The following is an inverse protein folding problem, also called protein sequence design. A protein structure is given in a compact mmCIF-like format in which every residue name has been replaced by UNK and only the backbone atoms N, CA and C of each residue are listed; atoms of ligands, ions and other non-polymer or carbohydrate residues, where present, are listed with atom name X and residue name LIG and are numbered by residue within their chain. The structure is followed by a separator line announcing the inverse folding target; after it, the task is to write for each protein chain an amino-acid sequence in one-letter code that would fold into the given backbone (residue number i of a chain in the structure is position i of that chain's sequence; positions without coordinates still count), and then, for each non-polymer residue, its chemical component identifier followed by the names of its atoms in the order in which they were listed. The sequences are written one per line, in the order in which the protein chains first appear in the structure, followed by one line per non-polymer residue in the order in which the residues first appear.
data_IF_523001631451
#
_entry.id   IF_523001631451
#
_cell.length_a   1.000
_cell.length_b   1.000
_cell.length_c   1.000
_cell.angle_alpha   90.00
_cell.angle_beta   90.00
_cell.angle_gamma   90.00
#
_symmetry.space_group_name_H-M   'P 1'
#
loop_
_entity.id
_entity.type
_entity.pdbx_description
1 polymer ?
#
# COMPACT_ATOMS: atom_id res chain seq x y z
N UNK A 1 -15.32 -23.22 5.15
CA UNK A 1 -14.33 -22.20 5.27
C UNK A 1 -14.29 -21.58 6.22
N UNK A 2 -12.81 -21.70 7.04
CA UNK A 2 -12.69 -21.21 8.51
C UNK A 2 -12.77 -19.85 8.21
N UNK A 3 -12.41 -18.69 7.18
CA UNK A 3 -12.54 -17.31 6.83
C UNK A 3 -11.82 -16.48 6.04
N UNK A 4 -12.47 -15.58 5.32
CA UNK A 4 -11.17 -14.83 4.44
C UNK A 4 -10.56 -13.75 5.39
N UNK A 5 -9.38 -13.75 4.84
CA UNK A 5 -8.58 -12.42 5.41
C UNK A 5 -7.96 -12.25 4.33
N UNK A 6 -8.53 -10.66 4.79
CA UNK A 6 -8.23 -9.27 3.79
C UNK A 6 -7.49 -8.76 4.41
N UNK A 7 -6.53 -7.70 4.02
CA UNK A 7 -5.10 -7.37 4.73
C UNK A 7 -5.25 -5.89 3.68
N UNK A 8 -5.29 -4.94 4.17
CA UNK A 8 -4.84 -3.73 3.49
C UNK A 8 -3.91 -2.39 4.25
N UNK A 9 -3.38 -2.15 3.90
CA UNK A 9 -2.69 -0.56 4.21
C UNK A 9 -3.39 0.47 3.91
N UNK A 10 -4.13 1.57 5.26
CA UNK A 10 -4.52 2.31 5.24
C UNK A 10 -4.22 3.17 6.22
N UNK A 11 -3.06 4.00 5.95
CA UNK A 11 -2.74 5.13 6.84
C UNK A 11 -3.78 6.12 7.29
N UNK A 12 -3.89 6.04 8.72
CA UNK A 12 -4.78 6.84 9.42
C UNK A 12 -3.98 7.51 10.47
N UNK A 13 -3.63 8.78 10.17
CA UNK A 13 -2.25 9.71 10.75
C UNK A 13 -1.41 8.50 11.59
N UNK A 14 -1.66 8.83 12.68
CA UNK A 14 -0.34 8.10 13.25
C UNK A 14 -0.81 6.50 14.13
N UNK A 15 -1.99 6.15 13.64
CA UNK A 15 -2.43 4.66 13.32
C UNK A 15 -2.11 3.63 12.21
N UNK A 16 -2.25 1.98 11.85
CA UNK A 16 -2.12 1.40 10.96
C UNK A 16 -3.18 0.44 11.06
N UNK A 17 -4.40 0.85 10.21
CA UNK A 17 -5.35 -0.12 9.90
C UNK A 17 -4.79 -1.67 9.46
N UNK A 18 -5.41 -2.74 9.86
CA UNK A 18 -5.33 -4.17 9.28
C UNK A 18 -7.18 -4.27 9.18
N UNK A 19 -7.47 -4.13 8.32
CA UNK A 19 -8.84 -5.26 8.56
C UNK A 19 -8.35 -6.56 8.31
N UNK A 20 -8.50 -7.30 9.32
CA UNK A 20 -8.11 -9.04 9.52
C UNK A 20 -10.16 -9.41 9.33
N UNK A 21 -10.15 -10.41 8.39
CA UNK A 21 -10.80 -11.64 8.51
C UNK A 21 -12.50 -10.81 8.54
N UNK A 22 -13.18 -11.86 7.64
CA UNK A 22 -14.38 -12.20 7.74
C UNK A 22 -14.77 -13.63 8.08
N UNK A 23 -14.86 -13.59 9.23
CA UNK A 23 -15.19 -14.86 10.26
C UNK A 23 -16.75 -15.74 10.39
N UNK A 24 -16.03 -16.69 10.16
CA UNK A 24 -17.74 -17.70 10.50
C UNK A 24 -17.41 -17.85 12.12
N UNK A 25 -18.61 -18.30 12.93
CA UNK A 25 -18.23 -17.84 14.16
C UNK A 25 -17.44 -18.80 15.27
N UNK A 26 -16.43 -19.48 14.67
CA UNK A 26 -15.58 -20.14 15.93
C UNK A 26 -13.96 -20.01 15.60
N UNK A 27 -13.65 -19.67 16.82
CA UNK A 27 -12.30 -19.62 17.14
C UNK A 27 -11.76 -18.60 18.67
N UNK A 28 -11.29 -19.13 19.58
CA UNK A 28 -10.85 -18.41 20.59
C UNK A 28 -9.74 -19.06 20.82
N UNK A 29 -8.40 -18.71 21.18
CA UNK A 29 -7.53 -19.34 22.02
C UNK A 29 -6.31 -20.30 21.71
N UNK A 30 -4.82 -19.32 21.64
CA UNK A 30 -3.74 -19.99 21.79
C UNK A 30 -3.13 -20.90 20.49
N UNK A 31 -2.04 -20.18 19.94
CA UNK A 31 -1.02 -20.29 19.48
C UNK A 31 0.48 -20.39 20.05
N UNK A 32 1.74 -21.33 19.65
CA UNK A 32 2.59 -21.01 20.16
C UNK A 32 3.75 -20.55 19.18
N UNK A 33 4.80 -19.82 19.66
CA UNK A 33 5.94 -18.92 19.13
C UNK A 33 7.18 -20.24 18.24
N UNK A 34 7.51 -20.22 17.17
CA UNK A 34 8.29 -20.59 16.45
C UNK A 34 9.78 -19.97 16.63
N UNK A 35 10.85 -20.20 17.32
CA UNK A 35 12.49 -19.99 17.03
C UNK A 35 12.77 -18.89 15.62
N UNK A 36 13.58 -18.13 16.50
CA UNK A 36 14.57 -17.35 15.26
C UNK A 36 15.78 -17.78 14.56
N UNK A 37 15.87 -16.99 13.13
CA UNK A 37 16.80 -17.23 12.50
C UNK A 37 17.44 -15.70 12.35
N UNK A 38 18.92 -15.70 12.55
CA UNK A 38 19.55 -14.81 11.94
C UNK A 38 19.56 -14.19 10.55
N UNK A 39 19.29 -13.14 10.21
CA UNK A 39 19.14 -12.67 8.48
C UNK A 39 20.39 -12.19 8.09
N UNK A 40 21.27 -12.78 7.13
CA UNK A 40 22.77 -11.86 6.96
C UNK A 40 22.06 -10.37 5.91
N UNK A 41 22.81 -9.42 6.52
CA UNK A 41 22.49 -7.87 6.13
C UNK A 41 23.38 -7.88 5.18
N UNK A 42 23.32 -7.69 3.68
CA UNK A 42 24.04 -7.01 2.65
C UNK A 42 23.90 -5.71 2.87
N UNK A 43 25.30 -4.88 2.44
CA UNK A 43 25.12 -3.04 2.56
C UNK A 43 24.93 -3.30 0.75
N UNK A 44 23.93 -2.31 0.90
CA UNK A 44 23.70 -1.90 -0.81
C UNK A 44 24.37 -0.48 -0.80
N UNK A 45 25.76 -0.56 -1.48
CA UNK A 45 26.19 0.62 -1.93
C UNK A 45 25.42 1.74 -2.55
N UNK A 46 25.51 3.23 -2.05
CA UNK A 46 24.90 4.37 -2.04
C UNK A 46 25.60 4.49 -4.01
N UNK A 47 24.20 4.48 -4.84
CA UNK A 47 24.13 4.63 -5.61
C UNK A 47 24.22 6.59 -6.25
N UNK A 48 25.54 6.65 -6.38
CA UNK A 48 25.92 8.58 -7.60
C UNK A 48 25.13 7.87 -8.46
N UNK A 49 23.75 8.08 -8.71
CA UNK A 49 23.22 8.48 -10.17
C UNK A 49 23.40 9.87 -10.61
N UNK A 50 23.92 9.83 -11.82
CA UNK A 50 23.68 11.18 -12.53
C UNK A 50 22.64 10.00 -12.96
N UNK A 51 20.93 10.49 -13.12
CA UNK A 51 20.33 10.17 -14.19
C UNK A 51 20.27 9.85 -15.58
N UNK A 52 20.37 8.46 -16.16
CA UNK A 52 20.28 8.42 -17.34
C UNK A 52 18.61 8.39 -17.71
N UNK A 53 17.99 9.01 -18.98
CA UNK A 53 16.97 9.15 -18.94
C UNK A 53 17.12 8.75 -20.39
N UNK A 54 16.20 7.62 -20.11
CA UNK A 54 15.82 6.41 -21.55
C UNK A 54 14.85 7.82 -22.33
N UNK A 55 14.88 8.62 -23.77
CA UNK A 55 14.12 9.62 -24.19
C UNK A 55 12.72 8.58 -24.82
N UNK A 56 12.96 7.45 -24.88
CA UNK A 56 12.71 6.37 -25.96
C UNK A 56 11.64 5.91 -25.35
N UNK A 57 11.73 5.57 -24.07
CA UNK A 57 11.04 4.83 -23.23
C UNK A 57 10.01 5.48 -22.19
N UNK A 58 10.60 6.94 -22.14
CA UNK A 58 10.26 7.99 -21.15
C UNK A 58 10.35 9.57 -22.10
N UNK A 59 9.38 10.26 -22.89
CA UNK A 59 9.64 11.03 -23.44
C UNK A 59 9.34 12.35 -22.75
N UNK A 60 8.07 12.24 -21.93
CA UNK A 60 7.47 13.00 -21.12
C UNK A 60 8.38 13.40 -19.88
N UNK A 61 9.36 12.75 -19.55
CA UNK A 61 10.67 13.25 -18.45
C UNK A 61 11.89 14.08 -19.15
N UNK A 62 11.85 13.54 -20.48
CA UNK A 62 12.63 14.03 -21.13
C UNK A 62 12.45 15.27 -21.94
N UNK A 63 10.99 15.50 -22.12
CA UNK A 63 10.89 17.01 -22.61
C UNK A 63 10.68 17.72 -21.18
N UNK A 64 10.70 19.12 -22.09
CA UNK A 64 10.78 20.15 -20.69
C UNK A 64 9.14 20.92 -20.68
N UNK A 65 8.94 21.19 -19.51
CA UNK A 65 7.69 21.08 -19.14
C UNK A 65 7.24 22.23 -19.96
N UNK A 66 5.40 22.69 -20.53
CA UNK A 66 5.50 23.91 -21.48
C UNK A 66 3.91 24.17 -20.83
N UNK A 67 4.20 25.61 -20.47
CA UNK A 67 2.52 26.05 -20.08
C UNK A 67 2.19 27.45 -20.47
N UNK A 68 1.37 27.74 -19.83
CA UNK A 68 0.63 29.16 -19.87
C UNK A 68 1.45 29.97 -19.11
N UNK A 69 1.84 31.06 -19.20
CA UNK A 69 2.70 32.29 -17.95
C UNK A 69 3.35 30.73 -17.31
N UNK A 70 3.87 30.33 -17.62
CA UNK A 70 4.80 29.15 -16.76
C UNK A 70 5.63 29.94 -15.86
N UNK A 71 6.88 30.39 -16.49
CA UNK A 71 7.57 31.51 -15.28
C UNK A 71 6.65 32.24 -14.34
N UNK A 72 5.95 32.84 -14.27
CA UNK A 72 4.99 33.55 -13.34
C UNK A 72 4.38 32.59 -12.40
N UNK A 73 3.94 31.88 -12.56
CA UNK A 73 3.18 30.53 -11.86
C UNK A 73 4.27 30.20 -11.18
N UNK A 74 5.62 29.21 -11.51
CA UNK A 74 6.84 28.91 -11.07
C UNK A 74 7.55 29.99 -10.06
N UNK A 75 6.85 31.27 -10.18
CA UNK A 75 7.50 32.53 -9.39
C UNK A 75 6.58 32.57 -8.10
N UNK A 76 5.43 32.51 -8.52
CA UNK A 76 4.42 32.53 -7.27
C UNK A 76 4.42 30.91 -6.71
N UNK A 77 4.81 30.24 -6.99
CA UNK A 77 5.38 28.78 -6.74
C UNK A 77 6.44 28.91 -5.82
N UNK A 78 7.72 28.82 -5.94
CA UNK A 78 8.62 29.38 -5.46
C UNK A 78 8.38 30.20 -4.13
N UNK A 79 7.70 31.55 -4.13
CA UNK A 79 7.80 32.03 -2.93
C UNK A 79 6.68 31.52 -2.24
N UNK A 80 5.98 31.23 -2.36
CA UNK A 80 5.30 29.86 -1.42
C UNK A 80 5.49 28.26 -0.83
N UNK A 81 6.54 28.32 -1.48
CA UNK A 81 7.64 26.88 -0.99
C UNK A 81 8.18 27.32 -0.40
N UNK A 82 8.94 28.82 -0.72
CA UNK A 82 10.29 28.71 0.34
C UNK A 82 9.69 29.06 1.85
N UNK A 83 8.77 30.11 1.91
CA UNK A 83 7.50 30.48 2.85
C UNK A 83 7.45 28.92 3.52
N UNK A 84 7.12 28.03 3.08
CA UNK A 84 6.10 26.71 3.54
C UNK A 84 7.85 26.43 4.08
N UNK A 85 9.02 26.16 3.55
CA UNK A 85 9.97 25.18 4.03
C UNK A 85 10.31 26.10 4.99
N UNK A 86 10.76 27.30 5.20
CA UNK A 86 11.08 28.36 5.99
C UNK A 86 10.04 28.49 7.93
N UNK A 87 8.89 28.25 7.30
CA UNK A 87 7.71 28.07 8.30
C UNK A 87 7.68 26.70 9.29
N UNK A 88 8.86 25.52 8.83
CA UNK A 88 8.97 24.24 9.34
C UNK A 88 10.11 23.89 9.01
N UNK A 89 11.24 24.40 9.09
CA UNK A 89 12.63 24.73 9.15
C UNK A 89 13.54 23.75 8.50
N UNK A 90 13.05 24.02 7.09
CA UNK A 90 13.59 22.83 6.42
C UNK A 90 14.44 24.46 5.56
N UNK A 91 15.60 23.51 5.10
CA UNK A 91 16.31 25.35 4.51
C UNK A 91 16.82 24.67 3.10
N UNK A 92 17.34 25.45 2.28
CA UNK A 92 17.57 25.29 0.97
C UNK A 92 19.12 24.98 0.87
N UNK A 93 20.06 24.80 1.79
CA UNK A 93 21.19 24.66 1.84
C UNK A 93 21.74 23.39 2.21
N UNK A 94 21.80 22.78 1.51
CA UNK A 94 22.72 21.34 2.01
C UNK A 94 23.54 21.02 3.11
N UNK A 95 23.95 21.88 3.62
CA UNK A 95 24.85 22.07 4.62
C UNK A 95 24.09 21.84 6.11
N UNK A 96 22.83 22.13 6.14
CA UNK A 96 21.86 21.97 7.19
C UNK A 96 21.52 20.66 7.06
N UNK A 97 21.13 20.32 8.51
CA UNK A 97 20.32 18.70 8.63
C UNK A 97 19.38 18.42 8.03
N UNK A 98 18.52 19.48 7.84
CA UNK A 98 17.24 18.91 7.34
C UNK A 98 17.19 20.35 5.92
N UNK A 99 16.90 19.75 4.72
CA UNK A 99 17.28 20.57 3.38
C UNK A 99 16.58 20.31 2.50
N UNK A 100 16.22 21.34 1.35
CA UNK A 100 15.49 20.51 -0.40
C UNK A 100 16.80 21.25 -0.90
N UNK A 101 17.21 20.64 -1.55
CA UNK A 101 18.23 21.25 -2.63
C UNK A 101 17.32 21.14 -3.99
N UNK A 102 17.45 22.66 -4.63
CA UNK A 102 16.86 22.46 -6.10
C UNK A 102 17.97 22.77 -7.03
N UNK A 103 18.35 21.79 -8.03
CA UNK A 103 19.44 21.86 -8.71
C UNK A 103 19.31 22.18 -10.10
N UNK A 104 17.91 21.85 -10.62
CA UNK A 104 17.85 22.66 -11.74
C UNK A 104 16.20 23.16 -11.41
N UNK A 105 15.82 24.29 -11.93
CA UNK A 105 14.65 25.13 -11.90
C UNK A 105 12.89 24.65 -12.65
N UNK A 106 13.98 23.45 -13.13
CA UNK A 106 12.88 23.02 -14.32
C UNK A 106 11.97 22.00 -13.44
N UNK A 107 11.93 21.91 -11.86
CA UNK A 107 11.51 21.70 -10.77
C UNK A 107 9.94 22.35 -10.57
N UNK A 108 10.55 23.93 -10.54
CA UNK A 108 8.92 24.19 -10.11
C UNK A 108 8.27 24.41 -11.70
N UNK A 109 8.40 24.51 -12.23
CA UNK A 109 7.80 23.95 -13.37
C UNK A 109 7.32 22.88 -14.05
N UNK A 110 7.81 22.03 -13.61
CA UNK A 110 7.35 20.36 -13.72
C UNK A 110 5.93 20.41 -12.77
N UNK A 111 6.61 20.68 -11.26
CA UNK A 111 5.17 20.82 -10.56
C UNK A 111 4.15 21.64 -10.54
N UNK A 112 4.02 22.81 -11.07
CA UNK A 112 3.52 24.03 -11.43
C UNK A 112 2.78 23.13 -12.88
N UNK A 113 3.33 22.45 -13.49
CA UNK A 113 2.62 22.11 -14.78
C UNK A 113 1.47 20.54 -14.47
N UNK A 114 2.15 19.70 -13.89
CA UNK A 114 1.54 18.16 -13.71
C UNK A 114 1.19 17.99 -12.16
N UNK A 115 1.26 18.99 -11.26
CA UNK A 115 1.11 18.68 -9.77
C UNK A 115 2.14 17.42 -9.07
N UNK A 116 1.60 17.32 -8.77
CA UNK A 116 2.94 16.01 -7.85
C UNK A 116 3.40 14.83 -8.53
N UNK A 117 2.77 14.42 -9.35
CA UNK A 117 3.37 13.84 -10.67
C UNK A 117 5.02 14.98 -11.27
N UNK A 118 4.59 15.87 -11.35
CA UNK A 118 5.84 16.58 -11.77
C UNK A 118 7.02 16.78 -10.91
N UNK A 119 6.27 16.70 -9.22
CA UNK A 119 7.33 16.52 -8.53
C UNK A 119 7.79 15.51 -8.34
N UNK A 120 7.47 14.32 -8.44
CA UNK A 120 7.56 13.28 -7.97
C UNK A 120 9.16 12.96 -9.26
N UNK A 121 8.36 12.92 -10.60
CA UNK A 121 9.47 12.93 -11.69
C UNK A 121 10.66 13.90 -11.55
N UNK A 122 10.30 14.96 -11.10
CA UNK A 122 11.60 16.15 -11.08
C UNK A 122 12.58 15.40 -10.14
N UNK A 123 12.23 14.93 -9.46
CA UNK A 123 13.13 14.14 -7.72
C UNK A 123 13.73 12.93 -9.11
N UNK A 124 13.28 11.84 -9.08
CA UNK A 124 13.52 10.53 -9.94
C UNK A 124 14.99 11.18 -10.88
N UNK A 125 14.42 12.61 -11.79
CA UNK A 125 15.91 12.87 -12.57
C UNK A 125 16.73 13.94 -12.32
N UNK A 126 16.78 13.78 -10.57
CA UNK A 126 17.61 14.86 -9.98
C UNK A 126 17.26 16.27 -9.77
N UNK A 127 16.34 16.93 -10.58
CA UNK A 127 16.29 18.50 -10.73
C UNK A 127 16.45 18.87 -9.22
N UNK A 128 16.12 18.05 -8.28
CA UNK A 128 16.13 18.30 -7.16
C UNK A 128 16.36 17.13 -5.86
N UNK A 129 16.36 17.19 -4.62
CA UNK A 129 16.88 16.73 -3.58
C UNK A 129 16.56 17.19 -2.20
N UNK A 130 16.47 15.94 -1.19
CA UNK A 130 16.01 16.06 0.12
C UNK A 130 17.04 15.46 0.85
N UNK A 131 17.26 15.97 1.80
CA UNK A 131 17.34 14.99 3.49
C UNK A 131 17.14 15.61 4.81
N UNK A 132 16.37 14.68 5.00
CA UNK A 132 15.87 13.72 5.39
C UNK A 132 14.56 13.73 4.21
N UNK A 133 14.38 13.02 3.29
CA UNK A 133 13.58 12.68 2.05
C UNK A 133 12.16 13.08 2.57
N UNK A 134 12.15 12.06 3.63
CA UNK A 134 10.30 11.70 4.31
C UNK A 134 10.08 12.72 4.65
N UNK A 135 10.83 13.66 5.80
CA UNK A 135 10.24 14.96 6.48
C UNK A 135 9.92 15.84 5.85
N UNK A 136 11.34 16.14 4.61
CA UNK A 136 10.88 17.09 3.34
C UNK A 136 9.56 16.97 2.68
N UNK A 137 9.34 15.60 2.31
CA UNK A 137 7.90 14.97 1.65
C UNK A 137 6.52 15.30 2.48
N UNK A 138 6.94 15.27 3.98
CA UNK A 138 5.79 15.74 4.63
C UNK A 138 5.35 16.81 4.92
N UNK A 139 6.16 17.63 5.06
CA UNK A 139 5.74 19.31 4.91
C UNK A 139 5.14 19.69 3.35
N UNK A 140 5.96 19.05 2.35
CA UNK A 140 5.24 19.30 0.97
C UNK A 140 3.67 19.02 0.91
N UNK A 141 3.47 17.87 1.48
CA UNK A 141 2.00 17.15 1.86
C UNK A 141 1.26 18.10 2.03
N UNK A 142 1.55 19.38 2.90
CA UNK A 142 0.62 20.18 4.10
C UNK A 142 0.23 21.03 2.66
N UNK A 143 0.87 21.28 1.75
CA UNK A 143 0.47 22.41 0.69
C UNK A 143 -0.20 21.56 -0.66
N UNK A 144 -1.48 22.14 -1.11
CA UNK A 144 -1.98 21.98 -2.06
C UNK A 144 -1.06 22.33 -3.44
N UNK A 145 -0.23 21.55 -4.32
CA UNK A 145 0.03 21.31 -5.39
C UNK A 145 -0.63 21.65 -6.15
N UNK A 146 -2.06 21.13 -6.22
CA UNK A 146 -2.86 20.87 -7.50
C UNK A 146 -3.68 22.05 -7.69
N UNK A 147 -3.86 22.74 -6.76
CA UNK A 147 -4.52 23.93 -6.27
C UNK A 147 -4.32 24.59 -7.89
N UNK A 148 -5.23 25.09 -8.60
CA UNK A 148 -5.41 25.91 -9.51
C UNK A 148 -4.99 27.39 -8.85
N UNK A 149 -4.38 28.50 -9.43
CA UNK A 149 -4.09 29.99 -8.96
C UNK A 149 -5.27 30.44 -9.29
N UNK A 150 -5.88 30.34 -10.40
CA UNK A 150 -7.56 31.31 -10.66
C UNK A 150 -8.72 30.49 -9.48
N UNK A 151 -8.52 29.95 -8.54
CA UNK A 151 -9.85 29.77 -7.95
C UNK A 151 -10.00 31.42 -7.18
N UNK A 152 -9.02 32.39 -6.81
CA UNK A 152 -9.13 33.96 -6.33
C UNK A 152 -10.03 34.61 -7.33
N UNK A 153 -10.58 34.27 -8.90
CA UNK A 153 -10.64 35.15 -9.53
C UNK A 153 -11.89 34.66 -10.47
N UNK A 154 -12.39 33.34 -9.75
CA UNK A 154 -13.92 32.76 -10.26
C UNK A 154 -13.79 32.63 -11.88
N UNK A 155 -12.65 32.55 -12.31
CA UNK A 155 -12.46 31.86 -13.40
C UNK A 155 -12.51 30.12 -13.54
N UNK A 156 -12.81 29.86 -14.44
CA UNK A 156 -13.23 28.67 -14.69
C UNK A 156 -11.96 27.63 -15.45
N UNK A 157 -11.15 27.01 -14.34
CA UNK A 157 -10.11 26.60 -14.29
C UNK A 157 -10.27 25.40 -15.66
N UNK A 158 -9.00 25.61 -16.43
CA UNK A 158 -9.07 24.95 -17.98
C UNK A 158 -8.59 23.22 -17.19
N UNK A 159 -9.70 22.29 -17.37
CA UNK A 159 -8.83 20.81 -17.01
C UNK A 159 -8.52 20.46 -17.37
N UNK A 160 -7.06 20.50 -16.58
CA UNK A 160 -5.83 19.57 -16.96
C UNK A 160 -5.91 18.59 -18.17
N UNK A 161 -4.98 18.03 -19.17
CA UNK A 161 -5.25 17.31 -19.69
C UNK A 161 -5.17 16.56 -18.95
N UNK A 162 -5.99 15.11 -18.80
CA UNK A 162 -5.62 14.31 -17.58
C UNK A 162 -4.76 13.35 -18.96
N UNK A 163 -3.48 12.90 -18.27
CA UNK A 163 -2.74 12.03 -18.42
C UNK A 163 -3.25 10.48 -18.70
N UNK A 164 -3.27 10.19 -19.89
CA UNK A 164 -3.68 9.02 -20.46
C UNK A 164 -3.01 7.98 -19.88
N UNK A 165 -2.73 7.65 -18.75
CA UNK A 165 -1.95 6.54 -18.59
C UNK A 165 -2.80 5.28 -18.73
N UNK A 166 -3.10 5.11 -20.25
CA UNK A 166 -4.25 3.78 -20.77
C UNK A 166 -4.80 2.94 -19.17
N UNK A 167 -5.43 1.80 -20.35
CA UNK A 167 -6.16 0.86 -19.19
C UNK A 167 -4.70 0.11 -18.14
N UNK A 168 -5.51 0.51 -16.83
CA UNK A 168 -5.36 -0.12 -15.20
C UNK A 168 -4.30 -1.34 -15.62
N UNK A 169 -3.22 -1.87 -15.91
CA UNK A 169 -2.80 -2.75 -16.45
C UNK A 169 -2.47 -3.84 -14.90
N UNK A 170 -3.06 -5.16 -14.86
CA UNK A 170 -3.02 -5.51 -13.78
C UNK A 170 -1.46 -6.14 -14.06
N UNK A 171 -0.93 -5.22 -13.18
CA UNK A 171 0.87 -5.59 -12.98
C UNK A 171 0.98 -5.49 -11.62
N UNK A 172 2.10 -6.24 -11.01
CA UNK A 172 2.82 -6.21 -9.97
C UNK A 172 3.84 -5.17 -10.54
N UNK A 173 4.05 -5.04 -9.46
CA UNK A 173 5.50 -3.96 -9.56
C UNK A 173 7.17 -5.31 -9.55
N UNK A 174 8.06 -5.00 -10.39
CA UNK A 174 8.64 -5.61 -10.98
C UNK A 174 9.90 -6.09 -9.31
N UNK A 175 9.85 -7.04 -9.43
CA UNK A 175 10.54 -7.99 -8.30
C UNK A 175 11.66 -7.20 -7.90
N UNK A 176 12.86 -6.72 -8.70
CA UNK A 176 13.79 -5.79 -8.00
C UNK A 176 13.97 -4.49 -7.68
N UNK A 177 12.80 -4.02 -8.08
CA UNK A 177 12.35 -2.75 -7.80
C UNK A 177 11.66 -3.32 -6.11
N UNK A 178 10.49 -4.03 -5.50
CA UNK A 178 10.07 -5.00 -4.70
C UNK A 178 11.18 -5.36 -3.70
N UNK A 179 12.52 -5.40 -3.81
CA UNK A 179 13.31 -6.16 -3.32
C UNK A 179 14.22 -4.44 -2.73
N UNK A 180 14.59 -3.60 -2.82
CA UNK A 180 14.72 -2.18 -2.40
C UNK A 180 13.99 -1.74 -1.03
N UNK A 181 12.55 -1.82 -1.35
CA UNK A 181 11.60 -1.44 -0.14
C UNK A 181 11.48 -2.49 0.60
N UNK A 182 11.31 -3.93 0.50
CA UNK A 182 10.41 -4.67 0.85
C UNK A 182 11.69 -6.17 1.19
N UNK A 183 12.80 -6.04 0.91
CA UNK A 183 13.60 -6.66 1.61
C UNK A 183 13.69 -8.26 0.92
N UNK A 184 14.30 -9.29 1.56
CA UNK A 184 13.97 -10.55 0.86
C UNK A 184 12.83 -11.10 0.97
N UNK A 185 11.84 -11.13 1.43
CA UNK A 185 10.82 -11.29 2.13
C UNK A 185 9.68 -11.31 0.61
N UNK A 186 10.18 -10.40 -0.16
CA UNK A 186 9.54 -8.99 -1.34
C UNK A 186 7.78 -9.10 -0.53
N UNK A 187 7.44 -9.59 0.56
CA UNK A 187 6.23 -8.53 1.21
C UNK A 187 5.77 -7.77 1.35
N UNK A 188 5.15 -6.88 0.29
CA UNK A 188 4.85 -5.45 -0.01
C UNK A 188 4.05 -4.80 1.28
N UNK A 189 3.51 -5.90 2.45
CA UNK A 189 2.50 -5.61 3.56
C UNK A 189 3.57 -4.69 4.29
N UNK A 190 2.84 -4.17 4.91
CA UNK A 190 3.19 -3.30 6.08
C UNK A 190 3.84 -4.29 7.37
N UNK A 191 4.86 -4.02 7.73
CA UNK A 191 5.94 -5.10 8.95
C UNK A 191 5.08 -5.06 10.26
N UNK A 192 4.75 -5.87 11.13
CA UNK A 192 4.20 -5.88 12.53
C UNK A 192 5.46 -5.78 13.40
N UNK A 193 5.87 -4.63 13.75
CA UNK A 193 7.28 -4.81 14.83
C UNK A 193 6.79 -5.07 16.07
N UNK A 194 7.59 -5.93 17.19
CA UNK A 194 7.09 -6.64 18.29
C UNK A 194 6.87 -5.56 19.45
N UNK A 195 7.21 -4.54 19.10
CA UNK A 195 6.81 -3.22 20.05
C UNK A 195 5.32 -3.14 19.95
N UNK A 196 5.00 -2.63 18.51
CA UNK A 196 3.42 -2.42 18.04
C UNK A 196 2.35 -2.84 19.25
N UNK A 197 1.53 -2.37 19.85
CA UNK A 197 0.55 -2.86 20.46
C UNK A 197 -0.77 -2.39 19.56
N UNK A 198 -1.58 -3.85 19.82
CA UNK A 198 -3.00 -4.11 19.10
C UNK A 198 -3.85 -3.88 19.83
N UNK A 199 -5.06 -3.93 19.26
CA UNK A 199 -6.39 -3.21 19.48
C UNK A 199 -7.26 -4.42 18.39
N UNK A 200 -8.21 -4.54 18.75
CA UNK A 200 -9.02 -5.55 17.68
C UNK A 200 -10.46 -5.08 18.25
N UNK A 201 -11.20 -4.74 17.31
CA UNK A 201 -13.15 -4.44 17.19
C UNK A 201 -13.92 -5.60 15.94
N UNK A 202 -15.03 -6.15 16.61
CA UNK A 202 -15.63 -6.46 15.16
C UNK A 202 -16.71 -5.85 14.99
N UNK A 203 -16.92 -5.32 13.73
CA UNK A 203 -17.75 -4.57 13.25
C UNK A 203 -18.43 -5.47 12.14
N UNK A 204 -20.03 -4.83 12.12
CA UNK A 204 -20.64 -5.50 11.11
C UNK A 204 -20.58 -4.87 9.55
N UNK A 205 -20.76 -5.44 8.15
CA UNK A 205 -20.41 -4.47 6.85
C UNK A 205 -21.55 -5.25 6.12
N UNK A 206 -22.57 -4.13 5.41
CA UNK A 206 -22.94 -4.63 4.48
C UNK A 206 -22.09 -5.11 3.10
N UNK A 207 -21.92 -6.40 2.83
CA UNK A 207 -21.93 -7.65 2.11
C UNK A 207 -22.23 -6.74 0.58
N UNK A 208 -23.08 -6.09 0.35
CA UNK A 208 -23.29 -5.43 -1.26
C UNK A 208 -22.29 -4.45 -1.37
N UNK A 209 -22.50 -3.32 -0.31
CA UNK A 209 -21.88 -1.99 -0.36
C UNK A 209 -20.39 -1.68 0.21
N UNK A 210 -20.41 -2.80 0.91
CA UNK A 210 -18.70 -2.84 1.94
C UNK A 210 -18.50 -1.62 3.10
N UNK A 211 -19.71 -1.20 3.97
CA UNK A 211 -20.35 0.28 4.53
C UNK A 211 -20.15 -0.53 5.86
N UNK A 212 -19.64 -0.13 6.97
CA UNK A 212 -19.34 -0.70 8.17
C UNK A 212 -21.42 -0.06 8.91
N UNK A 213 -22.18 -0.96 9.50
CA UNK A 213 -23.19 -1.22 9.82
C UNK A 213 -23.25 -0.50 11.75
N UNK A 214 -23.66 0.27 11.99
CA UNK A 214 -23.76 0.67 13.18
C UNK A 214 -24.91 0.27 14.25
N UNK A 215 -25.04 0.01 15.23
CA UNK A 215 -25.96 -0.13 16.05
C UNK A 215 -26.67 1.56 16.79
N UNK A 216 -28.43 0.99 16.87
CA UNK A 216 -29.22 2.36 16.74
C UNK A 216 -28.96 2.84 18.62
N UNK A 217 -27.78 2.21 19.27
CA UNK A 217 -28.44 2.71 20.57
C UNK A 217 -26.58 3.08 20.79
N UNK A 218 -25.78 3.20 20.27
CA UNK A 218 -24.30 4.13 20.03
C UNK A 218 -24.82 5.42 20.08
N UNK A 219 -24.81 6.76 21.22
CA UNK A 219 -24.67 7.55 21.08
C UNK A 219 -23.32 8.18 20.51
N UNK A 220 -22.86 9.24 19.96
CA UNK A 220 -21.57 9.73 19.75
C UNK A 220 -20.72 9.55 20.55
N UNK A 221 -19.63 9.86 20.68
CA UNK A 221 -18.47 9.85 21.99
C UNK A 221 -18.76 11.46 22.24
N UNK A 222 -17.89 11.27 23.65
CA UNK A 222 -17.93 13.02 23.90
C UNK A 222 -17.11 13.87 23.04
N UNK A 223 -17.90 15.54 22.73
CA UNK A 223 -17.25 16.37 22.62
C UNK A 223 -15.69 16.59 22.40
N UNK A 224 -14.71 16.06 21.55
CA UNK A 224 -13.45 16.65 22.40
C UNK A 224 -12.16 16.24 21.62
N UNK A 225 -12.26 15.12 20.74
CA UNK A 225 -11.66 14.69 19.82
C UNK A 225 -11.33 15.13 17.98
N UNK A 226 -11.21 16.58 18.16
CA UNK A 226 -11.35 17.14 16.29
C UNK A 226 -10.48 16.47 15.58
N UNK A 227 -10.53 16.02 14.56
CA UNK A 227 -9.47 15.56 13.56
C UNK A 227 -9.63 14.58 12.22
N UNK A 228 -10.19 13.04 13.20
CA UNK A 228 -10.51 11.90 12.89
C UNK A 228 -11.44 12.18 11.83
N UNK A 229 -11.27 11.82 9.87
CA UNK A 229 -12.17 11.70 9.12
C UNK A 229 -12.89 10.44 9.36
N UNK A 230 -13.77 10.38 9.98
CA UNK A 230 -14.51 9.63 10.36
C UNK A 230 -15.58 8.88 8.95
N UNK A 231 -15.26 7.71 8.23
CA UNK A 231 -15.85 7.05 7.34
C UNK A 231 -17.59 7.56 7.56
N UNK A 232 -18.05 7.68 6.11
CA UNK A 232 -19.48 7.89 6.22
C UNK A 232 -20.01 7.19 6.72
N UNK A 233 -20.25 6.95 8.06
CA UNK A 233 -21.55 6.37 8.45
C UNK A 233 -22.89 7.02 8.27
N UNK A 234 -23.51 5.92 7.82
CA UNK A 234 -25.17 6.25 7.61
C UNK A 234 -26.16 5.07 7.38
N UNK A 235 -27.30 5.28 8.07
CA UNK A 235 -28.46 4.55 8.78
C UNK A 235 -28.70 4.10 7.66
N UNK A 236 -28.29 2.84 7.21
CA UNK A 236 -29.17 1.92 6.44
C UNK A 236 -30.13 1.25 6.83
N UNK A 237 -31.25 1.88 6.62
CA UNK A 237 -33.06 0.89 6.53
C UNK A 237 -32.84 -0.25 6.36
N UNK A 238 -32.47 -1.55 6.85
CA UNK A 238 -32.23 -3.25 7.08
C UNK A 238 -30.99 -3.44 6.07
N UNK A 239 -29.70 -3.92 6.67
CA UNK A 239 -28.77 -4.38 5.73
C UNK A 239 -29.30 -6.18 5.24
N UNK A 240 -29.47 -6.50 4.03
CA UNK A 240 -29.34 -7.36 3.14
C UNK A 240 -27.96 -8.43 3.77
N UNK A 241 -27.87 -9.57 4.48
CA UNK A 241 -26.69 -10.41 4.73
C UNK A 241 -25.63 -9.20 5.49
N UNK A 242 -25.88 -9.01 6.35
CA UNK A 242 -24.41 -8.69 7.30
C UNK A 242 -23.24 -9.27 7.94
N UNK A 243 -21.90 -9.03 7.10
CA UNK A 243 -20.63 -9.66 7.56
C UNK A 243 -19.96 -9.39 8.90
N UNK A 244 -19.66 -10.36 9.76
CA UNK A 244 -18.46 -9.91 10.80
C UNK A 244 -17.26 -9.59 10.50
N UNK A 245 -16.38 -8.47 10.73
CA UNK A 245 -15.56 -7.98 10.42
C UNK A 245 -14.43 -7.53 11.28
N UNK A 246 -13.36 -8.16 11.15
CA UNK A 246 -12.30 -7.85 12.55
C UNK A 246 -11.26 -6.81 12.69
N UNK A 247 -11.60 -5.89 12.83
CA UNK A 247 -10.88 -4.19 12.88
C UNK A 247 -9.61 -4.44 13.51
N UNK A 248 -8.54 -5.12 12.96
CA UNK A 248 -7.41 -4.53 14.08
C UNK A 248 -6.67 -3.22 14.30
N UNK A 249 -5.94 -2.52 15.20
CA UNK A 249 -5.24 -1.37 14.89
C UNK A 249 -3.98 -1.51 15.21
N UNK A 250 -2.82 -1.00 15.38
CA UNK A 250 -1.67 -1.53 15.41
C UNK A 250 -1.09 0.21 16.11
N UNK A 251 -0.50 0.08 17.08
CA UNK A 251 0.17 1.52 17.61
C UNK A 251 1.44 1.63 16.57
N UNK A 252 1.74 2.98 16.62
CA UNK A 252 3.36 3.04 16.09
C UNK A 252 4.06 2.15 17.13
N UNK A 253 5.13 1.37 16.34
CA UNK A 253 6.36 0.81 17.22
C UNK A 253 6.90 1.33 17.45
N UNK A 254 7.69 1.32 18.75
CA UNK A 254 8.64 1.78 19.78
C UNK A 254 10.41 1.60 19.15
N UNK A 255 11.61 2.16 18.61
CA UNK A 255 13.09 1.83 18.15
C UNK A 255 12.76 0.99 16.95
N UNK A 256 12.38 0.90 16.34
CA UNK A 256 12.08 0.11 15.06
C UNK A 256 13.45 0.68 14.08
N UNK A 257 14.26 -0.06 13.32
CA UNK A 257 15.39 -0.28 12.53
C UNK A 257 15.32 -0.92 10.95
N UNK A 258 15.87 -0.47 9.93
CA UNK A 258 15.44 -1.15 9.16
C UNK A 258 16.04 -2.54 9.20
N UNK A 259 16.65 -2.56 9.73
CA UNK A 259 16.92 -4.08 9.70
C UNK A 259 15.86 -4.84 10.41
N UNK A 260 14.98 -4.79 11.09
CA UNK A 260 13.95 -5.32 11.98
C UNK A 260 12.89 -5.48 10.74
N UNK A 261 12.73 -4.70 9.53
CA UNK A 261 11.76 -5.34 9.00
C UNK A 261 11.34 -6.48 8.39
N UNK A 262 12.24 -7.47 7.98
CA UNK A 262 12.49 -8.80 7.62
C UNK A 262 11.69 -9.66 8.85
N UNK A 263 11.63 -9.29 9.65
CA UNK A 263 11.53 -10.01 11.07
C UNK A 263 9.78 -9.49 11.13
N UNK A 264 9.16 -8.44 10.98
CA UNK A 264 8.62 -7.61 11.10
C UNK A 264 7.34 -8.22 10.19
N UNK A 265 7.90 -8.30 8.43
CA UNK A 265 7.11 -8.86 7.21
C UNK A 265 6.82 -10.42 8.21
N UNK A 266 7.54 -10.85 8.55
CA UNK A 266 7.34 -12.54 8.94
C UNK A 266 6.58 -12.71 9.97
N UNK A 267 6.49 -11.70 11.15
CA UNK A 267 5.76 -11.73 12.41
C UNK A 267 4.36 -11.64 11.95
N UNK A 268 3.96 -10.40 10.96
CA UNK A 268 2.77 -10.05 10.37
C UNK A 268 2.04 -11.26 9.25
N UNK A 269 2.74 -12.27 8.41
CA UNK A 269 2.35 -13.26 7.56
C UNK A 269 1.99 -14.46 8.62
N UNK A 270 3.32 -14.80 10.15
CA UNK A 270 2.71 -15.96 10.77
C UNK A 270 1.45 -15.35 11.06
N UNK A 271 1.14 -14.23 11.63
CA UNK A 271 -0.32 -13.86 12.19
C UNK A 271 -1.64 -13.82 11.61
N UNK A 272 -1.16 -13.83 10.62
CA UNK A 272 -2.10 -13.85 9.42
C UNK A 272 -2.38 -15.65 9.28
N UNK A 273 -1.67 -16.22 9.46
CA UNK A 273 -1.74 -17.72 9.19
C UNK A 273 -2.58 -18.36 10.60
N UNK A 274 -1.51 -17.94 11.50
CA UNK A 274 -2.28 -18.17 12.68
C UNK A 274 -3.59 -18.08 13.50
N UNK A 275 -4.31 -16.94 13.02
CA UNK A 275 -5.64 -16.27 13.46
C UNK A 275 -6.82 -17.24 12.45
N UNK A 276 -5.67 -17.65 11.03
CA UNK A 276 -6.69 -18.26 10.17
C UNK A 276 -6.63 -19.82 10.78
N UNK A 277 -6.20 -20.39 11.36
CA UNK A 277 -5.56 -21.69 11.91
C UNK A 277 -5.21 -22.30 10.97
N UNK A 278 -4.12 -22.35 9.78
CA UNK A 278 -3.25 -22.66 8.72
C UNK A 278 -2.90 -23.50 9.26
N UNK A 279 -3.10 -25.01 9.14
CA UNK A 279 -2.35 -26.33 9.30
C UNK A 279 -2.18 -27.38 8.20
N UNK A 280 -1.46 -28.66 8.82
CA UNK A 280 -1.47 -29.84 7.63
C UNK A 280 -2.86 -29.64 6.91
N UNK A 281 -2.81 -29.94 6.10
CA UNK A 281 -3.83 -30.52 4.97
C UNK A 281 -4.56 -29.11 4.50
N UNK A 282 -4.91 -28.21 5.33
CA UNK A 282 -5.65 -27.25 4.73
C UNK A 282 -5.44 -26.93 3.65
N UNK A 283 -6.42 -26.20 2.75
CA UNK A 283 -6.35 -25.91 1.54
C UNK A 283 -6.02 -24.51 1.67
N UNK A 284 -5.22 -23.67 0.90
CA UNK A 284 -5.13 -21.72 1.19
C UNK A 284 -4.97 -21.04 -0.23
N UNK A 285 -5.84 -20.11 -0.02
CA UNK A 285 -6.28 -19.78 -1.17
C UNK A 285 -5.14 -18.08 -1.62
N UNK A 286 -3.90 -17.62 -2.08
CA UNK A 286 -3.53 -16.42 -1.88
C UNK A 286 -3.89 -16.12 -3.22
N UNK A 287 -4.72 -14.65 -3.12
CA UNK A 287 -6.01 -14.38 -4.39
C UNK A 287 -5.17 -12.82 -4.27
N UNK A 288 -4.50 -12.66 -5.50
CA UNK A 288 -3.85 -11.18 -5.89
C UNK A 288 -2.17 -11.65 -4.99
N UNK A 289 -1.44 -11.94 -5.58
CA UNK A 289 -0.17 -12.58 -4.60
C UNK A 289 0.79 -11.70 -4.59
N UNK A 290 1.47 -11.36 -3.38
CA UNK A 290 2.61 -10.44 -2.77
C UNK A 290 3.79 -11.03 -2.48
N UNK A 291 4.19 -11.15 -3.60
CA UNK A 291 5.70 -11.86 -3.46
C UNK A 291 5.97 -13.44 -2.96
N UNK A 292 4.94 -14.00 -2.50
CA UNK A 292 4.74 -15.29 -2.53
C UNK A 292 5.62 -15.51 -0.74
N UNK A 293 5.99 -15.19 0.30
CA UNK A 293 6.13 -15.42 1.14
C UNK A 293 5.36 -15.82 1.87
N UNK A 294 3.76 -15.60 1.72
CA UNK A 294 2.30 -16.55 2.65
C UNK A 294 2.57 -17.71 2.15
N UNK A 295 2.84 -17.89 0.67
CA UNK A 295 2.40 -18.95 0.41
C UNK A 295 3.74 -20.45 0.82
N UNK A 296 4.87 -19.38 0.65
CA UNK A 296 6.08 -20.39 1.47
C UNK A 296 5.54 -20.89 2.54
N UNK A 297 5.33 -20.17 3.64
CA UNK A 297 4.85 -19.55 4.79
C UNK A 297 3.97 -21.32 4.92
N UNK A 298 3.06 -20.87 4.95
CA UNK A 298 1.57 -21.41 5.06
C UNK A 298 1.63 -23.19 4.41
N UNK A 299 2.88 -23.40 3.13
CA UNK A 299 3.25 -24.57 2.47
C UNK A 299 4.21 -25.37 3.65
N UNK A 300 5.61 -24.59 4.25
CA UNK A 300 5.76 -25.58 5.03
C UNK A 300 5.06 -25.06 6.81
N UNK A 301 3.67 -25.05 6.89
CA UNK A 301 2.80 -25.66 8.16
C UNK A 301 2.34 -26.97 7.38
N UNK A 302 2.77 -27.29 6.18
CA UNK A 302 2.07 -28.52 5.80
C UNK A 302 0.61 -28.26 4.67
N UNK A 303 0.38 -27.15 4.93
CA UNK A 303 -1.35 -26.15 3.41
C UNK A 303 -0.97 -26.83 2.46
N UNK A 304 -1.74 -26.87 1.42
CA UNK A 304 -1.81 -26.95 0.13
C UNK A 304 -2.11 -25.44 -0.23
N UNK A 305 -1.45 -24.78 -1.03
CA UNK A 305 -1.52 -23.62 -1.14
C UNK A 305 -1.73 -23.39 -2.99
N UNK A 306 -2.77 -22.45 -3.20
CA UNK A 306 -3.15 -21.96 -5.00
C UNK A 306 -2.66 -20.47 -4.69
N UNK A 307 -2.02 -19.76 -5.65
CA UNK A 307 -1.63 -18.31 -5.60
C UNK A 307 -1.97 -18.06 -6.97
N UNK A 308 -2.40 -16.94 -6.76
CA UNK A 308 -3.41 -16.47 -7.92
C UNK A 308 -2.35 -15.00 -8.71
N UNK A 309 -2.34 -14.51 -9.72
CA UNK A 309 -1.76 -13.43 -10.11
C UNK A 309 -1.84 -13.79 -11.08
N UNK A 310 -2.11 -11.98 -11.69
CA UNK A 310 -2.21 -11.85 -13.52
C UNK A 310 -0.92 -11.41 -14.47
N UNK A 311 -0.02 -11.93 -12.99
CA UNK A 311 1.63 -11.03 -14.01
C UNK A 311 2.44 -12.16 -14.10
N UNK A 312 2.63 -12.34 -15.26
CA UNK A 312 3.45 -13.76 -16.35
C UNK A 312 5.31 -13.84 -15.15
N UNK A 313 5.33 -12.01 -15.35
CA UNK A 313 6.77 -12.51 -14.74
C UNK A 313 6.73 -12.56 -12.95
N UNK A 314 6.08 -11.88 -12.47
CA UNK A 314 5.52 -11.98 -10.97
C UNK A 314 5.54 -13.53 -10.70
N UNK A 315 4.72 -14.09 -11.59
CA UNK A 315 4.74 -15.84 -11.83
C UNK A 315 5.71 -16.59 -11.41
N UNK A 316 6.51 -16.45 -12.54
CA UNK A 316 7.52 -17.06 -12.63
C UNK A 316 8.88 -16.62 -11.23
N UNK A 317 9.10 -15.53 -10.69
CA UNK A 317 9.62 -15.09 -9.73
C UNK A 317 8.94 -16.27 -8.22
N UNK A 318 7.60 -16.00 -8.00
CA UNK A 318 6.86 -17.12 -6.94
C UNK A 318 7.14 -18.46 -7.51
N UNK A 319 7.38 -18.98 -8.35
CA UNK A 319 7.62 -20.32 -8.49
C UNK A 319 9.13 -20.71 -8.19
N UNK A 320 10.05 -19.55 -8.84
CA UNK A 320 11.35 -19.61 -8.05
C UNK A 320 11.55 -19.40 -7.14
N UNK A 321 11.23 -18.58 -6.53
CA UNK A 321 11.15 -18.67 -4.57
C UNK A 321 10.87 -19.68 -4.01
N UNK A 322 9.64 -20.25 -4.03
CA UNK A 322 8.50 -21.86 -3.90
C UNK A 322 10.10 -23.28 -4.31
N UNK A 323 10.59 -23.69 -4.94
CA UNK A 323 11.47 -24.10 -5.26
C UNK A 323 12.65 -24.05 -4.47
N UNK A 324 13.07 -22.74 -4.46
CA UNK A 324 14.05 -22.52 -3.85
C UNK A 324 13.56 -22.94 -2.18
N UNK A 325 13.00 -22.73 -1.59
CA UNK A 325 12.36 -22.76 -0.44
C UNK A 325 12.16 -24.30 -0.16
N UNK A 326 11.80 -25.03 -0.91
CA UNK A 326 11.86 -26.53 -1.06
C UNK A 326 10.19 -27.42 -1.15
N UNK A 327 9.35 -26.40 -1.05
CA UNK A 327 8.29 -26.15 -1.04
C UNK A 327 7.01 -26.17 -2.30
N UNK A 328 7.80 -26.73 -3.39
CA UNK A 328 7.12 -26.82 -4.51
C UNK A 328 6.03 -27.96 -4.77
N UNK A 329 6.33 -28.70 -3.88
CA UNK A 329 5.29 -29.97 -3.74
C UNK A 329 4.20 -29.39 -3.14
N UNK A 330 3.64 -28.30 -2.50
CA UNK A 330 2.96 -27.80 -1.60
C UNK A 330 2.05 -27.00 -2.12
N UNK A 331 2.52 -25.98 -3.28
CA UNK A 331 2.29 -24.41 -3.71
C UNK A 331 2.30 -24.47 -5.35
N UNK A 332 0.98 -24.08 -5.84
CA UNK A 332 0.41 -24.00 -7.23
C UNK A 332 0.01 -23.11 -7.71
N UNK A 333 1.39 -22.00 -8.50
CA UNK A 333 1.34 -20.62 -9.28
C UNK A 333 0.21 -20.57 -10.47
N UNK A 334 -0.61 -19.80 -10.08
CA UNK A 334 -1.52 -19.99 -11.63
C UNK A 334 -2.06 -18.35 -11.48
N UNK A 335 -2.35 -18.31 -13.31
CA UNK A 335 -2.42 -16.99 -13.96
C UNK A 335 -3.57 -16.50 -13.99
N UNK A 336 -4.15 -15.54 -13.64
CA UNK A 336 -5.81 -14.97 -14.14
C UNK A 336 -5.63 -14.20 -15.00
N UNK A 337 -6.72 -13.85 -15.52
CA UNK A 337 -6.74 -12.00 -16.72
C UNK A 337 -6.65 -10.98 -15.59
N UNK A 338 -7.05 -10.66 -14.69
CA UNK A 338 -7.57 -9.75 -14.18
C UNK A 338 -7.14 -9.91 -12.34
N UNK A 339 -7.56 -8.77 -11.71
CA UNK A 339 -7.04 -9.04 -10.09
C UNK A 339 -7.99 -9.63 -9.60
N UNK A 340 -9.18 -10.39 -10.03
CA UNK A 340 -10.12 -11.04 -9.44
C UNK A 340 -10.71 -12.26 -10.26
N UNK A 341 -10.47 -13.47 -10.54
CA UNK A 341 -11.30 -14.25 -11.26
C UNK A 341 -12.43 -14.22 -11.31
N UNK A 342 -13.12 -14.69 -12.55
CA UNK A 342 -13.67 -15.28 -12.91
C UNK A 342 -14.64 -16.50 -12.20
N UNK A 343 -15.45 -17.10 -12.03
CA UNK A 343 -16.12 -18.51 -11.56
C UNK A 343 -15.63 -19.06 -12.70
N UNK A 344 -15.58 -19.26 -13.61
CA UNK A 344 -15.44 -19.86 -14.79
C UNK A 344 -14.42 -19.85 -15.05
N UNK A 345 -13.15 -19.43 -14.78
CA UNK A 345 -11.62 -18.72 -14.87
C UNK A 345 -10.85 -19.92 -13.84
N UNK A 346 -11.73 -19.53 -12.43
CA UNK A 346 -11.20 -20.49 -10.87
C UNK A 346 -12.41 -20.56 -10.41
N UNK A 347 -12.52 -21.90 -9.93
CA UNK A 347 -13.61 -22.36 -8.79
C UNK A 347 -12.89 -23.18 -7.95
N UNK A 348 -13.29 -23.35 -7.07
CA UNK A 348 -12.32 -24.12 -5.92
C UNK A 348 -13.05 -23.95 -4.28
N UNK A 349 -12.87 -24.98 -3.36
CA UNK A 349 -13.28 -24.86 -1.92
C UNK A 349 -12.17 -24.53 -0.97
N UNK A 350 -11.90 -23.55 -0.64
CA UNK A 350 -10.40 -23.03 0.51
C UNK A 350 -10.98 -23.05 2.10
N UNK A 351 -9.91 -23.57 2.69
CA UNK A 351 -9.81 -23.05 4.07
C UNK A 351 -9.96 -21.83 4.77
N UNK A 352 -8.59 -21.37 4.21
CA UNK A 352 -8.44 -20.02 3.91
C UNK A 352 -8.17 -19.54 3.03
N UNK A 353 -8.37 -18.44 3.06
CA UNK A 353 -8.40 -17.20 1.64
C UNK A 353 -7.44 -16.05 2.45
N UNK A 354 -5.82 -15.10 1.38
CA UNK A 354 -5.74 -14.49 2.23
C UNK A 354 -5.84 -13.38 1.02
N UNK A 355 -5.79 -12.49 1.21
CA UNK A 355 -5.45 -10.99 0.41
C UNK A 355 -4.80 -9.69 0.83
N UNK A 356 -3.96 -9.87 0.62
CA UNK A 356 -2.86 -8.63 0.79
C UNK A 356 -2.52 -7.53 -0.41
N UNK A 357 -2.64 -6.78 0.72
CA UNK A 357 -2.50 -4.71 -0.17
C UNK A 357 -2.80 -4.88 -1.70
N UNK A 358 -3.81 -5.83 -1.49
CA UNK A 358 -4.46 -5.20 -3.41
C UNK A 358 -5.98 -5.01 -3.24
N UNK A 359 -6.75 -4.92 -2.02
CA UNK A 359 -8.00 -3.76 -2.07
C UNK A 359 -8.35 -2.77 -2.38
N UNK A 360 -7.15 -2.01 -1.80
CA UNK A 360 -7.34 -1.05 -1.70
C UNK A 360 -7.22 -0.56 -3.47
N UNK A 361 -6.61 -0.59 -4.38
CA UNK A 361 -6.51 -1.20 -5.48
C UNK A 361 -7.90 -1.13 -6.25
N UNK A 362 -8.09 -1.90 -6.01
CA UNK A 362 -9.57 -2.38 -6.69
C UNK A 362 -10.68 -1.63 -6.98
N UNK A 363 -10.91 -0.29 -6.21
CA UNK A 363 -11.58 0.91 -5.74
C UNK A 363 -13.05 0.53 -5.50
N UNK A 364 -13.99 1.07 -4.99
CA UNK A 364 -15.37 0.78 -4.38
C UNK A 364 -15.99 -0.37 -5.64
N UNK A 365 -16.41 -0.08 -6.77
CA UNK A 365 -16.49 -1.23 -7.44
C UNK A 365 -15.83 -2.70 -7.77
N UNK A 366 -14.61 -2.83 -7.81
CA UNK A 366 -14.01 -3.96 -7.43
C UNK A 366 -14.06 -4.51 -5.88
N UNK A 367 -13.84 -4.17 -5.28
CA UNK A 367 -14.62 -4.63 -4.23
C UNK A 367 -15.55 -5.62 -3.61
N UNK A 368 -16.59 -5.15 -4.34
CA UNK A 368 -17.82 -5.74 -4.27
C UNK A 368 -17.94 -7.00 -5.30
N UNK A 369 -17.10 -6.89 -6.25
CA UNK A 369 -16.47 -8.49 -7.04
C UNK A 369 -15.75 -8.94 -6.50
N UNK A 370 -14.69 -9.24 -5.36
CA UNK A 370 -14.14 -9.62 -5.18
C UNK A 370 -14.68 -10.23 -3.42
N UNK A 371 -15.66 -9.50 -2.84
CA UNK A 371 -16.29 -10.16 -2.01
C UNK A 371 -17.71 -11.45 -2.74
N UNK A 372 -17.70 -11.15 -4.03
CA UNK A 372 -18.62 -12.37 -4.71
C UNK A 372 -18.11 -13.75 -5.65
N UNK A 373 -16.35 -13.11 -5.39
CA UNK A 373 -15.62 -14.04 -5.57
C UNK A 373 -15.07 -15.37 -4.75
N UNK A 374 -14.62 -14.52 -3.06
CA UNK A 374 -14.14 -15.61 -2.07
C UNK A 374 -15.40 -15.91 -1.53
N UNK A 375 -16.66 -15.43 -1.58
CA UNK A 375 -17.89 -16.47 -1.34
C UNK A 375 -18.07 -18.01 -1.86
#
# INVERSE_FOLDING_TARGET
MRGCFASVNTPFGALYRLTLGIASPRIAESAPRAPGEECLIVPVERFSLDPYIDPERWPHLAELPRGRFLGKRSEAFRERLEKLLDDEGVSFDSKDETYLEVRDGFMLDRAVAQGWLGLAESYLIGEWRAEPLVKVLEVLLRQPLEAPMNTLLGGISPRKPRHDFGSVRAGELPDGLVELYAGATRATATALFASAARTTETVQVDRRTGEILVDDEEKPAPRGVAGVAAGVRRRLSRPVEPVRLDETWYLEPADVQRQDLNSGQLRRINLMLDEANVGPGDRVLELSSSGGQLAILAAQRGASVSVLTSDEEHAEVVRSRVRQAGVAGGVRVELISGPVPSPRQWAGEYDAIFSTERLETLGRGGLGHFFRAVD
#
